data_IF_718376011337
#
_entry.id   IF_718376011337
#
_cell.length_a   1.000
_cell.length_b   1.000
_cell.length_c   1.000
_cell.angle_alpha   90.00
_cell.angle_beta   90.00
_cell.angle_gamma   90.00
#
_symmetry.space_group_name_H-M   'P 1'
#
loop_
_entity.id
_entity.type
_entity.pdbx_description
1 polymer ?
#
# COMPACT_ATOMS: atom_id res chain seq x y z
N UNK A 1 -13.46 -3.36 2.73
CA UNK A 1 -13.13 -4.20 3.42
C UNK A 1 -12.39 -3.13 4.82
N UNK A 2 -11.29 -2.50 4.08
CA UNK A 2 -10.09 -1.53 4.93
C UNK A 2 -11.29 -0.74 5.75
N UNK A 3 -12.18 -0.23 4.74
CA UNK A 3 -13.14 1.31 5.40
C UNK A 3 -14.23 0.57 6.43
N UNK A 4 -14.60 -0.36 6.36
CA UNK A 4 -15.40 -1.40 7.02
C UNK A 4 -14.51 -2.40 8.14
N UNK A 5 -13.40 -2.15 8.22
CA UNK A 5 -12.72 -2.84 9.82
C UNK A 5 -12.40 -2.14 10.60
N UNK A 6 -12.19 -2.45 12.08
CA UNK A 6 -11.82 -1.79 13.23
C UNK A 6 -10.42 -0.81 12.85
N UNK A 7 -10.34 -0.03 13.61
CA UNK A 7 -9.12 1.58 13.50
C UNK A 7 -7.80 0.27 14.39
N UNK A 8 -7.06 0.34 13.62
CA UNK A 8 -5.78 -0.71 13.83
C UNK A 8 -5.84 -2.50 13.66
N UNK A 9 -7.19 -2.82 12.99
CA UNK A 9 -6.87 -4.42 12.44
C UNK A 9 -6.23 -5.17 11.65
N UNK A 10 -5.67 -3.84 10.89
CA UNK A 10 -4.46 -3.76 9.62
C UNK A 10 -3.37 -3.44 9.68
N UNK A 11 -2.34 -3.93 9.97
CA UNK A 11 -0.94 -3.75 10.30
C UNK A 11 -0.06 -2.82 8.99
N UNK A 12 -0.63 -3.89 7.81
CA UNK A 12 -0.24 -3.10 6.26
C UNK A 12 -0.82 -3.50 5.54
N UNK A 13 -1.48 -2.53 3.98
CA UNK A 13 -1.99 -2.79 2.87
C UNK A 13 -1.15 -3.43 1.82
N UNK A 14 -0.88 -4.03 0.95
CA UNK A 14 -0.54 -4.34 0.11
C UNK A 14 -1.63 -4.37 -0.89
N UNK A 15 -0.66 -2.95 -1.95
CA UNK A 15 -2.01 -2.47 -2.51
C UNK A 15 -1.66 -3.10 -4.19
N UNK A 16 -2.69 -3.38 -4.98
CA UNK A 16 -2.43 -3.35 -6.85
C UNK A 16 -2.48 -2.24 -7.30
N UNK A 17 -1.60 -2.13 -8.06
CA UNK A 17 -1.45 -0.94 -9.23
C UNK A 17 -2.56 -1.28 -10.32
N UNK A 18 -2.68 -2.43 -10.91
CA UNK A 18 -3.17 -2.96 -11.76
C UNK A 18 -4.39 -3.76 -11.49
N UNK A 19 -5.51 -3.04 -11.14
CA UNK A 19 -7.00 -3.31 -11.00
C UNK A 19 -8.29 -3.25 -11.97
N UNK A 20 -8.94 -4.22 -12.65
CA UNK A 20 -10.17 -4.11 -12.97
C UNK A 20 -11.16 -2.90 -12.47
N UNK A 21 -11.75 -1.66 -12.89
CA UNK A 21 -12.70 -0.71 -12.76
C UNK A 21 -11.89 0.40 -11.78
N UNK A 22 -10.51 0.09 -11.08
CA UNK A 22 -10.18 1.20 -10.07
C UNK A 22 -8.29 0.86 -9.27
N UNK A 23 -7.75 2.12 -10.25
CA UNK A 23 -6.46 1.50 -9.64
C UNK A 23 -6.23 1.53 -8.40
N UNK A 24 -5.05 0.75 -8.27
CA UNK A 24 -4.70 1.29 -6.65
C UNK A 24 -3.98 2.42 -6.26
N UNK A 25 -3.67 3.70 -7.06
CA UNK A 25 -3.61 4.85 -6.75
C UNK A 25 -5.02 5.50 -6.60
N UNK A 26 -5.94 5.18 -6.79
CA UNK A 26 -7.62 5.62 -6.46
C UNK A 26 -7.51 5.28 -5.12
N UNK A 27 -7.17 3.81 -4.74
CA UNK A 27 -7.53 2.91 -3.70
C UNK A 27 -6.72 3.71 -2.61
N UNK A 28 -5.91 3.78 -3.11
CA UNK A 28 -4.69 4.54 -2.03
C UNK A 28 -5.29 5.83 -1.64
N UNK A 29 -5.46 7.04 -2.40
CA UNK A 29 -5.85 8.04 -2.10
C UNK A 29 -7.20 7.93 -1.32
N UNK A 30 -7.99 7.03 -1.57
CA UNK A 30 -9.28 6.89 -0.91
C UNK A 30 -9.07 6.27 0.31
N UNK A 31 -8.40 5.62 0.98
CA UNK A 31 -7.65 5.04 2.11
C UNK A 31 -7.57 6.45 2.90
N UNK A 32 -6.09 7.40 1.92
CA UNK A 32 -5.89 8.32 3.07
C UNK A 32 -7.03 9.25 3.50
N UNK A 33 -8.04 9.43 2.83
CA UNK A 33 -9.56 10.58 2.85
C UNK A 33 -10.22 9.92 3.75
N UNK A 34 -10.20 8.65 4.58
CA UNK A 34 -10.77 8.28 5.40
C UNK A 34 -10.83 8.95 7.12
N UNK A 35 -11.82 9.48 7.66
CA UNK A 35 -11.51 9.84 8.74
C UNK A 35 -11.33 9.14 9.79
N UNK A 36 -10.20 8.56 9.46
CA UNK A 36 -9.97 7.54 10.47
C UNK A 36 -8.14 7.48 10.80
N UNK A 37 -8.02 7.49 12.20
CA UNK A 37 -6.63 7.85 12.76
C UNK A 37 -5.39 6.70 11.93
N UNK A 38 -5.88 5.76 12.05
CA UNK A 38 -4.70 4.20 11.52
C UNK A 38 -4.64 4.16 9.87
N UNK A 39 -5.96 4.88 8.85
CA UNK A 39 -5.73 5.49 7.74
C UNK A 39 -4.62 6.22 7.28
N UNK A 40 -4.31 7.19 7.95
CA UNK A 40 -3.53 8.38 7.88
C UNK A 40 -2.28 7.78 8.12
N UNK A 41 -1.99 6.67 8.67
CA UNK A 41 -0.71 6.29 9.08
C UNK A 41 0.03 4.91 8.69
N UNK A 42 -1.49 4.18 8.34
CA UNK A 42 -1.19 2.63 7.56
C UNK A 42 -0.21 2.47 6.66
N UNK A 43 0.71 1.54 6.50
CA UNK A 43 1.69 1.35 5.43
C UNK A 43 1.05 0.81 4.30
N UNK A 44 1.26 1.35 3.29
CA UNK A 44 1.00 0.85 1.62
C UNK A 44 1.37 0.87 0.98
N UNK A 45 1.81 -0.39 0.68
CA UNK A 45 3.24 -1.40 -0.67
C UNK A 45 2.19 -1.36 -1.66
N UNK A 46 2.58 -0.39 -2.50
CA UNK A 46 2.12 -1.00 -3.95
C UNK A 46 3.04 -2.01 -5.04
N UNK A 47 2.29 -2.60 -5.14
CA UNK A 47 2.37 -4.17 -6.17
C UNK A 47 2.26 -3.60 -7.74
N UNK A 48 3.34 -3.90 -8.37
CA UNK A 48 2.92 -3.02 -9.89
C UNK A 48 4.39 -4.28 -10.89
N UNK A 49 3.55 -4.57 -11.82
CA UNK A 49 3.82 -5.07 -12.92
C UNK A 49 5.04 -4.76 -13.51
N UNK A 50 5.40 -3.39 -13.38
CA UNK A 50 5.86 -1.98 -14.06
C UNK A 50 6.88 -1.61 -13.40
N UNK A 51 8.38 -1.54 -12.82
CA UNK A 51 8.81 -1.14 -11.89
C UNK A 51 9.64 0.38 -12.20
N UNK A 52 8.77 1.68 -13.38
CA UNK A 52 9.01 2.28 -13.92
C UNK A 52 9.30 3.58 -12.77
N UNK A 53 10.27 4.45 -12.81
CA UNK A 53 9.67 5.03 -12.63
C UNK A 53 9.20 6.71 -11.64
N UNK A 54 8.47 6.81 -12.85
CA UNK A 54 7.05 7.26 -12.68
C UNK A 54 5.78 6.40 -12.19
N UNK A 55 5.52 5.63 -12.25
CA UNK A 55 4.67 4.85 -11.41
C UNK A 55 5.42 5.31 -9.43
N UNK A 56 6.36 5.09 -9.64
CA UNK A 56 6.98 5.22 -8.40
C UNK A 56 6.97 6.99 -7.46
N UNK A 57 7.05 7.94 -8.45
CA UNK A 57 6.63 8.81 -7.49
C UNK A 57 4.93 9.16 -7.59
N UNK A 58 4.07 9.11 -8.85
CA UNK A 58 2.60 8.84 -8.02
C UNK A 58 2.35 8.56 -7.41
N UNK A 59 2.91 6.84 -6.88
CA UNK A 59 2.95 6.04 -5.45
C UNK A 59 3.32 7.14 -4.24
N UNK A 60 4.21 7.49 -4.33
CA UNK A 60 4.10 8.48 -3.30
C UNK A 60 3.32 10.05 -3.37
N UNK A 61 3.31 10.27 -4.00
CA UNK A 61 2.19 11.00 -4.18
C UNK A 61 0.70 11.06 -3.58
N UNK A 62 0.09 9.72 -4.06
CA UNK A 62 -0.96 8.95 -3.72
C UNK A 62 -0.80 8.61 -1.86
N UNK A 63 0.00 9.00 -1.03
CA UNK A 63 0.44 8.55 -0.10
C UNK A 63 0.56 6.89 0.50
N UNK A 64 1.59 6.37 -0.71
CA UNK A 64 1.74 4.97 -0.47
C UNK A 64 3.20 5.45 -0.16
N UNK A 65 3.35 3.89 0.76
CA UNK A 65 4.71 4.17 1.97
C UNK A 65 6.04 3.43 1.07
N UNK A 66 5.59 2.78 0.15
CA UNK A 66 6.86 1.79 -0.68
C UNK A 66 5.75 0.96 -2.21
N UNK A 67 6.41 0.37 -3.00
CA UNK A 67 6.54 -0.66 -4.38
C UNK A 67 7.29 -2.29 -4.23
N UNK A 68 6.85 -2.92 -4.72
CA UNK A 68 7.03 -3.67 -4.99
C UNK A 68 7.33 -4.14 -6.70
N UNK A 69 8.03 -5.08 -7.19
CA UNK A 69 7.89 -5.50 -8.41
C UNK A 69 7.06 -7.46 -8.80
N UNK A 70 6.30 -7.22 -9.28
CA UNK A 70 5.72 -8.85 -9.54
C UNK A 70 6.44 -9.01 -11.01
N UNK A 71 6.74 -10.60 -11.02
CA UNK A 71 6.25 -11.66 -9.86
C UNK A 71 7.20 -11.44 -8.84
N UNK A 72 6.59 -11.57 -7.47
CA UNK A 72 6.91 -11.08 -6.22
C UNK A 72 7.67 -12.06 -5.32
N UNK A 73 8.64 -11.55 -5.14
CA UNK A 73 10.10 -12.11 -4.48
C UNK A 73 9.32 -12.41 -2.97
N UNK A 74 9.24 -13.53 -2.28
CA UNK A 74 8.51 -13.94 -0.87
C UNK A 74 9.92 -12.75 -0.09
N UNK A 75 10.95 -13.02 -0.70
CA UNK A 75 12.27 -12.14 0.25
C UNK A 75 12.15 -10.98 0.66
N UNK A 76 11.39 -10.45 -0.53
CA UNK A 76 11.39 -8.97 -0.97
C UNK A 76 10.13 -8.39 -0.13
N UNK A 77 9.38 -8.94 -0.12
CA UNK A 77 7.77 -8.88 0.68
C UNK A 77 8.28 -9.26 2.24
N UNK A 78 9.04 -9.83 2.81
CA UNK A 78 9.36 -10.22 3.90
C UNK A 78 10.04 -9.41 4.77
N UNK A 79 11.27 -8.84 3.95
CA UNK A 79 11.91 -7.86 4.45
C UNK A 79 11.25 -6.43 4.56
N UNK A 80 10.33 -6.17 3.35
CA UNK A 80 9.20 -5.09 3.25
C UNK A 80 8.02 -5.02 4.58
N UNK A 81 7.86 -6.18 5.03
CA UNK A 81 6.83 -6.64 5.97
C UNK A 81 7.80 -6.15 7.40
N UNK A 82 8.98 -6.76 7.80
CA UNK A 82 9.75 -6.60 8.65
C UNK A 82 10.19 -5.22 8.62
N UNK A 83 9.92 -4.11 7.81
CA UNK A 83 10.35 -2.93 7.64
C UNK A 83 9.17 -2.21 8.59
N UNK A 84 8.19 -2.57 7.91
CA UNK A 84 7.18 -1.69 8.03
C UNK A 84 6.07 -2.23 9.43
N UNK A 85 5.91 -3.14 9.72
CA UNK A 85 5.39 -4.19 11.08
C UNK A 85 6.14 -3.26 11.76
N UNK A 86 5.72 -2.73 13.03
CA UNK A 86 6.04 -2.37 14.25
C UNK A 86 6.69 -3.53 14.92
N UNK A 87 7.87 -4.00 15.51
CA UNK A 87 7.84 -4.91 16.57
C UNK A 87 7.34 -4.04 17.82
N UNK A 88 6.36 -4.65 18.61
CA UNK A 88 6.34 -4.58 19.35
C UNK A 88 7.38 -4.60 20.62
#
# INVERSE_FOLDING_TARGET
MFEQSEAGEYDVVLMDLRMPEMSGFEAASAIRSLDRADAADIPIIAMSADAFSDDIRKCLECGMNAHIAKPVDIQEISRMLAKYLKKE
#
